data_IF_290520309962
#
_entry.id   IF_290520309962
#
_cell.length_a   1.000
_cell.length_b   1.000
_cell.length_c   1.000
_cell.angle_alpha   90.00
_cell.angle_beta   90.00
_cell.angle_gamma   90.00
#
_symmetry.space_group_name_H-M   'P 1'
#
loop_
_entity.id
_entity.type
_entity.pdbx_description
1 polymer ?
#
# COMPACT_ATOMS: atom_id res chain seq x y z
N UNK A 1 47.98 -56.06 5.53
CA UNK A 1 48.17 -56.33 7.05
C UNK A 1 47.20 -54.81 7.69
N UNK A 2 45.88 -54.93 7.56
CA UNK A 2 45.26 -54.16 7.74
C UNK A 2 45.05 -53.78 9.18
N UNK A 3 45.43 -52.61 9.92
CA UNK A 3 45.16 -52.11 11.56
C UNK A 3 43.95 -51.25 11.40
N UNK A 4 42.92 -52.58 11.67
CA UNK A 4 41.64 -52.44 11.76
C UNK A 4 40.70 -52.93 13.50
N UNK A 5 41.07 -52.25 14.60
CA UNK A 5 40.50 -52.62 15.60
C UNK A 5 40.41 -51.70 16.80
N UNK A 6 40.58 -50.48 16.60
CA UNK A 6 40.27 -49.32 17.12
C UNK A 6 38.90 -48.07 16.71
N UNK A 7 38.46 -48.68 15.28
CA UNK A 7 37.12 -47.74 15.13
C UNK A 7 36.01 -47.83 15.68
N UNK A 8 35.40 -48.43 16.47
CA UNK A 8 34.25 -48.46 16.74
C UNK A 8 33.78 -47.88 18.32
N UNK A 9 35.10 -47.86 18.91
CA UNK A 9 34.88 -47.28 20.23
C UNK A 9 35.04 -45.80 20.05
N UNK A 10 35.64 -45.12 19.12
CA UNK A 10 36.04 -43.78 18.94
C UNK A 10 34.54 -42.74 18.54
N UNK A 11 33.63 -44.16 17.33
CA UNK A 11 32.31 -43.12 16.74
C UNK A 11 31.45 -43.25 17.90
N UNK A 12 31.42 -44.23 18.71
CA UNK A 12 30.42 -44.04 19.93
C UNK A 12 30.76 -43.35 20.75
N UNK A 13 31.55 -42.97 21.29
CA UNK A 13 31.54 -41.63 21.76
C UNK A 13 31.60 -40.23 21.30
N UNK A 14 31.92 -39.95 19.98
CA UNK A 14 31.23 -39.06 19.42
C UNK A 14 29.65 -39.09 19.18
N UNK A 15 29.32 -40.08 19.01
CA UNK A 15 27.68 -39.94 18.57
C UNK A 15 26.94 -39.64 20.28
N UNK A 16 27.82 -40.20 21.42
CA UNK A 16 27.39 -39.51 22.73
C UNK A 16 27.32 -38.33 22.54
N UNK A 17 28.19 -37.31 22.38
CA UNK A 17 28.64 -35.89 23.14
C UNK A 17 27.13 -35.50 22.08
N UNK A 18 27.61 -35.89 20.75
CA UNK A 18 26.42 -35.13 19.67
C UNK A 18 24.95 -35.29 20.15
N UNK A 19 25.07 -36.74 20.90
CA UNK A 19 23.39 -36.73 21.50
C UNK A 19 22.68 -35.40 22.80
N UNK A 20 24.00 -34.98 23.46
CA UNK A 20 23.76 -34.60 24.45
C UNK A 20 23.72 -33.14 24.27
N UNK A 21 24.54 -32.54 23.20
CA UNK A 21 24.61 -31.25 22.43
C UNK A 21 23.22 -31.00 22.24
N UNK A 22 22.44 -31.96 21.88
CA UNK A 22 20.57 -31.78 20.97
C UNK A 22 19.89 -31.46 22.13
N UNK A 23 20.02 -32.07 23.15
CA UNK A 23 18.97 -32.00 24.34
C UNK A 23 18.82 -30.62 25.18
N UNK A 24 20.19 -29.39 24.79
CA UNK A 24 20.49 -28.60 25.39
C UNK A 24 19.72 -27.09 24.45
N UNK A 25 18.73 -27.42 23.45
CA UNK A 25 18.37 -26.71 22.05
C UNK A 25 17.46 -26.44 22.56
N UNK A 26 16.04 -26.81 23.12
CA UNK A 26 14.80 -26.57 22.65
C UNK A 26 14.42 -25.08 23.29
N UNK A 27 14.95 -24.29 23.54
CA UNK A 27 14.75 -22.47 23.49
C UNK A 27 13.89 -22.07 22.48
N UNK A 28 12.45 -22.11 23.42
CA UNK A 28 11.04 -21.05 22.26
C UNK A 28 11.63 -20.00 21.95
N UNK A 29 11.96 -19.69 20.55
CA UNK A 29 11.86 -18.40 20.33
C UNK A 29 10.90 -17.21 20.64
N UNK A 30 9.62 -17.86 20.98
CA UNK A 30 8.50 -17.09 21.30
C UNK A 30 8.85 -16.64 23.40
N UNK A 31 9.42 -17.40 23.42
CA UNK A 31 9.44 -17.38 24.80
C UNK A 31 10.25 -16.31 25.72
N UNK A 32 9.58 -14.91 25.59
CA UNK A 32 9.42 -13.91 26.54
C UNK A 32 10.40 -13.56 27.93
N UNK A 33 11.25 -13.36 28.05
CA UNK A 33 11.80 -12.82 29.53
C UNK A 33 11.15 -11.49 30.14
N UNK A 34 10.75 -10.97 29.20
CA UNK A 34 10.05 -9.29 29.83
C UNK A 34 9.04 -10.03 30.99
N UNK A 35 8.90 -8.65 32.52
CA UNK A 35 8.17 -9.19 33.32
C UNK A 35 6.59 -8.23 32.68
N UNK A 36 5.96 -9.47 33.15
CA UNK A 36 4.31 -9.29 32.80
C UNK A 36 4.13 -8.38 33.16
N UNK A 37 4.69 -6.58 33.84
CA UNK A 37 4.68 -5.49 33.50
C UNK A 37 4.69 -4.51 32.24
N UNK A 38 5.54 -5.54 30.97
CA UNK A 38 5.58 -4.97 30.01
C UNK A 38 4.38 -4.63 28.78
N UNK A 39 3.59 -5.14 29.54
CA UNK A 39 2.22 -5.01 28.40
C UNK A 39 1.58 -4.14 29.15
N UNK A 40 1.84 -3.02 28.06
CA UNK A 40 0.53 -2.26 28.44
C UNK A 40 -0.79 -2.01 28.24
N UNK A 41 -1.51 -2.48 29.64
CA UNK A 41 -2.92 -2.84 29.17
C UNK A 41 -4.07 -1.64 29.05
N UNK A 42 -3.53 -0.49 28.69
CA UNK A 42 -4.30 0.48 27.77
C UNK A 42 -4.10 1.36 26.75
N UNK A 43 -4.74 0.97 26.32
CA UNK A 43 -4.41 1.83 24.92
C UNK A 43 -5.02 2.82 25.46
N UNK A 44 -3.47 4.00 24.93
CA UNK A 44 -3.30 4.77 25.64
C UNK A 44 -4.18 6.14 24.33
N UNK A 45 -5.19 6.44 24.84
CA UNK A 45 -6.03 7.66 23.69
C UNK A 45 -5.48 8.52 23.29
N UNK A 46 -4.33 8.68 22.16
CA UNK A 46 -3.48 9.51 21.64
C UNK A 46 -5.12 10.90 21.44
N UNK A 47 -4.57 11.91 22.19
CA UNK A 47 -5.51 12.99 21.62
C UNK A 47 -5.94 13.08 20.17
N UNK A 48 -6.61 13.40 19.29
CA UNK A 48 -6.56 13.45 18.03
C UNK A 48 -5.89 14.49 17.95
N UNK A 49 -5.15 14.25 16.37
CA UNK A 49 -4.37 15.31 16.27
C UNK A 49 -5.23 16.81 15.81
N UNK A 50 -5.24 17.63 16.45
CA UNK A 50 -5.72 19.23 15.24
C UNK A 50 -5.78 19.12 14.24
N UNK A 51 -6.92 18.95 13.80
CA UNK A 51 -7.28 19.24 12.29
C UNK A 51 -6.48 20.68 12.40
N UNK A 52 -5.44 20.53 11.60
CA UNK A 52 -4.60 21.71 11.04
C UNK A 52 -5.91 22.43 10.25
N UNK A 53 -5.62 23.46 10.34
CA UNK A 53 -6.57 24.53 9.59
C UNK A 53 -6.30 23.91 7.99
N UNK A 54 -7.13 23.03 7.57
CA UNK A 54 -7.19 22.69 6.07
C UNK A 54 -7.46 24.55 5.49
N UNK A 55 -6.24 24.83 4.83
CA UNK A 55 -6.60 26.28 4.34
C UNK A 55 -6.90 24.98 2.72
N UNK A 56 -8.41 24.95 2.21
CA UNK A 56 -9.10 24.63 1.10
C UNK A 56 -8.28 25.90 0.31
N UNK A 57 -6.82 25.17 -0.33
CA UNK A 57 -6.29 26.31 -1.16
C UNK A 57 -6.78 26.25 -2.04
N UNK A 58 -7.43 27.73 -2.22
CA UNK A 58 -8.37 28.32 -3.18
C UNK A 58 -8.14 28.10 -4.84
N UNK A 59 -7.01 27.09 -5.18
CA UNK A 59 -6.39 27.13 -5.92
C UNK A 59 -7.18 25.31 -6.38
N UNK A 60 -7.75 24.81 -5.47
CA UNK A 60 -8.79 23.41 -5.80
C UNK A 60 -9.39 23.78 -6.48
N UNK A 61 -9.50 23.43 -8.29
CA UNK A 61 -10.63 23.48 -9.27
C UNK A 61 -12.04 23.08 -7.98
N UNK A 62 -13.03 24.00 -8.30
CA UNK A 62 -14.45 23.93 -7.35
C UNK A 62 -14.89 23.11 -8.52
N UNK A 63 -16.02 22.72 -8.12
CA UNK A 63 -17.05 22.03 -9.62
C UNK A 63 -17.65 23.54 -10.49
N UNK A 64 -17.72 24.53 -9.82
CA UNK A 64 -18.26 25.95 -10.48
C UNK A 64 -17.21 27.02 -11.34
N UNK A 65 -15.89 25.94 -11.07
CA UNK A 65 -14.44 26.64 -11.60
C UNK A 65 -14.59 26.31 -13.39
N UNK A 66 -14.43 27.29 -14.10
CA UNK A 66 -14.68 27.09 -15.39
C UNK A 66 -13.58 26.25 -16.09
N UNK A 67 -13.88 25.26 -16.75
CA UNK A 67 -13.10 24.70 -17.52
C UNK A 67 -11.53 25.32 -18.55
N UNK A 68 -10.50 25.71 -18.07
CA UNK A 68 -9.57 26.15 -18.77
C UNK A 68 -8.99 25.44 -20.21
N UNK A 69 -8.18 25.69 -20.99
CA UNK A 69 -7.24 25.15 -22.13
C UNK A 69 -6.28 24.58 -21.33
N UNK A 70 -5.67 22.80 -21.55
CA UNK A 70 -4.62 22.35 -20.32
C UNK A 70 -4.93 21.89 -19.07
N UNK A 71 -6.41 21.60 -18.80
CA UNK A 71 -6.89 21.00 -17.70
C UNK A 71 -7.07 19.32 -18.54
N UNK A 72 -7.16 18.64 -17.32
CA UNK A 72 -7.30 17.16 -17.65
C UNK A 72 -8.49 16.95 -17.42
N UNK A 73 -9.33 16.41 -17.83
CA UNK A 73 -10.40 15.64 -17.96
C UNK A 73 -10.73 14.42 -17.77
N UNK A 74 -11.57 13.92 -16.44
CA UNK A 74 -11.83 12.73 -16.32
C UNK A 74 -13.23 12.43 -17.20
N UNK A 75 -13.35 11.52 -18.35
CA UNK A 75 -14.46 11.61 -18.68
C UNK A 75 -15.20 10.23 -18.11
N UNK A 76 -16.36 9.99 -17.66
CA UNK A 76 -16.75 8.76 -17.33
C UNK A 76 -18.16 8.43 -18.39
N UNK A 77 -17.94 7.69 -19.35
CA UNK A 77 -19.38 7.57 -20.46
C UNK A 77 -20.12 5.72 -19.69
N UNK A 78 -21.21 6.36 -19.30
CA UNK A 78 -22.04 4.58 -18.85
C UNK A 78 -22.73 4.26 -19.92
N UNK A 79 -22.37 2.89 -20.96
CA UNK A 79 -23.05 2.21 -21.35
C UNK A 79 -23.72 1.44 -21.14
N UNK A 80 -25.03 1.06 -20.45
CA UNK A 80 -25.92 0.05 -19.55
C UNK A 80 -24.94 -0.69 -18.58
N UNK A 81 -24.37 -1.88 -18.67
CA UNK A 81 -23.77 -2.44 -17.50
C UNK A 81 -22.27 -1.96 -17.67
N UNK A 82 -21.56 -1.54 -18.37
CA UNK A 82 -20.42 -0.88 -18.74
C UNK A 82 -20.26 0.57 -18.43
N UNK A 83 -18.87 0.43 -18.17
CA UNK A 83 -18.33 1.79 -17.46
C UNK A 83 -17.07 1.91 -18.54
N UNK A 84 -17.26 3.31 -19.28
CA UNK A 84 -15.79 3.73 -20.06
C UNK A 84 -15.01 4.90 -19.68
N UNK A 85 -13.61 4.66 -19.15
CA UNK A 85 -12.57 5.76 -18.63
C UNK A 85 -12.08 6.53 -19.68
N UNK A 86 -12.23 7.51 -20.00
CA UNK A 86 -11.19 8.62 -20.94
C UNK A 86 -10.76 9.50 -20.09
N UNK A 87 -9.21 9.93 -20.00
CA UNK A 87 -8.48 10.78 -19.52
C UNK A 87 -8.52 11.74 -20.59
N UNK A 88 -8.45 12.90 -20.83
CA UNK A 88 -7.64 13.58 -21.61
C UNK A 88 -7.90 15.07 -21.71
N UNK A 89 -6.50 16.05 -21.60
CA UNK A 89 -6.18 17.09 -21.86
C UNK A 89 -6.97 18.40 -22.78
N UNK A 90 -7.64 19.19 -21.97
CA UNK A 90 -8.41 20.20 -22.79
C UNK A 90 -7.56 20.91 -24.03
N UNK A 91 -7.63 20.81 -25.01
CA UNK A 91 -6.52 21.28 -26.86
C UNK A 91 -7.20 23.08 -26.45
N UNK A 92 -6.07 23.38 -27.07
CA UNK A 92 -6.19 24.76 -27.19
C UNK A 92 -7.19 25.21 -27.63
N UNK A 93 -8.02 24.54 -28.54
CA UNK A 93 -9.68 25.13 -29.21
C UNK A 93 -10.84 25.15 -27.60
N UNK A 94 -10.16 24.29 -27.31
CA UNK A 94 -11.10 24.31 -26.14
C UNK A 94 -12.28 23.16 -25.78
N UNK A 95 -11.71 21.86 -26.83
CA UNK A 95 -12.19 20.72 -27.10
C UNK A 95 -11.05 19.49 -26.28
N UNK A 96 -11.88 18.56 -25.96
CA UNK A 96 -11.79 17.24 -25.55
C UNK A 96 -11.90 16.25 -26.57
N UNK A 97 -11.49 15.01 -26.83
CA UNK A 97 -11.33 14.04 -27.22
C UNK A 97 -11.70 12.83 -26.27
N UNK A 98 -12.36 12.46 -26.74
CA UNK A 98 -13.07 11.09 -25.92
C UNK A 98 -13.77 10.01 -27.08
N UNK A 99 -12.52 8.86 -26.84
CA UNK A 99 -12.86 7.72 -27.45
C UNK A 99 -12.52 8.32 -29.20
N UNK A 100 -13.66 8.41 -30.39
CA UNK A 100 -13.61 8.99 -31.68
C UNK A 100 -14.42 10.30 -31.70
N UNK A 101 -15.21 10.64 -30.08
CA UNK A 101 -15.67 12.07 -30.73
C UNK A 101 -15.07 13.32 -30.01
N UNK A 102 -14.95 14.20 -30.92
CA UNK A 102 -14.65 15.46 -30.04
C UNK A 102 -15.74 16.59 -29.60
N UNK A 103 -15.28 16.85 -28.27
CA UNK A 103 -16.53 17.91 -27.64
C UNK A 103 -16.53 18.86 -27.00
N UNK A 104 -16.61 20.13 -27.15
CA UNK A 104 -16.33 21.40 -26.80
C UNK A 104 -16.42 21.54 -25.49
N UNK A 105 -15.78 21.90 -24.45
CA UNK A 105 -15.65 22.30 -23.31
C UNK A 105 -15.00 23.43 -22.82
N UNK A 106 -14.32 24.55 -23.43
CA UNK A 106 -14.14 25.60 -23.04
C UNK A 106 -14.82 26.29 -22.25
N UNK A 107 -14.06 27.01 -21.48
CA UNK A 107 -14.91 27.98 -20.81
C UNK A 107 -16.45 28.03 -20.06
N UNK A 108 -17.00 26.55 -19.68
CA UNK A 108 -17.74 25.88 -19.39
C UNK A 108 -17.39 25.30 -18.07
N UNK A 109 -18.78 25.08 -17.31
CA UNK A 109 -18.19 24.16 -16.20
C UNK A 109 -18.53 22.99 -15.90
N UNK A 110 -18.22 22.05 -15.62
CA UNK A 110 -18.29 20.68 -15.42
C UNK A 110 -19.37 20.64 -15.41
N UNK A 111 -20.41 21.16 -14.85
CA UNK A 111 -21.60 20.38 -14.85
C UNK A 111 -22.74 20.81 -16.04
N UNK A 112 -21.67 21.87 -16.48
CA UNK A 112 -22.77 22.04 -17.53
C UNK A 112 -22.19 21.17 -19.37
N UNK A 113 -21.05 20.81 -19.01
CA UNK A 113 -20.06 19.76 -19.65
C UNK A 113 -20.78 18.56 -19.77
N UNK A 114 -21.43 18.17 -18.68
CA UNK A 114 -21.79 16.96 -18.43
C UNK A 114 -23.22 16.46 -19.19
N UNK A 115 -23.96 17.59 -19.56
CA UNK A 115 -25.16 17.72 -19.75
C UNK A 115 -25.87 17.72 -21.46
#
# INVERSE_FOLDING_TARGET
MGQLRREPVAVGLLLAEIGLLLLAGCRNPGQSTLPPSAISSAPQALPPLPKGDVYADETVPTAETPIETGDTLEVVIRRGAGEEKYSSLVRENGSVSVGFMEVDVGGVTVAEAER
#
